data_IF_522521196885
#
_entry.id   IF_522521196885
#
_cell.length_a   1.000
_cell.length_b   1.000
_cell.length_c   1.000
_cell.angle_alpha   90.00
_cell.angle_beta   90.00
_cell.angle_gamma   90.00
#
_symmetry.space_group_name_H-M   'P 1'
#
loop_
_entity.id
_entity.type
_entity.pdbx_description
1 polymer ?
#
# COMPACT_ATOMS: atom_id res chain seq x y z
N UNK A 1 -19.38 -6.77 -8.81
CA UNK A 1 -20.23 -6.37 -7.20
C UNK A 1 -21.72 -7.67 -7.63
N UNK A 2 -22.06 -8.98 -6.81
CA UNK A 2 -22.75 -9.79 -7.40
C UNK A 2 -23.92 -9.12 -5.56
N UNK A 3 -25.37 -9.57 -5.81
CA UNK A 3 -25.98 -9.51 -5.06
C UNK A 3 -26.28 -10.88 -4.26
N UNK A 4 -26.26 -10.85 -2.74
CA UNK A 4 -26.29 -12.38 -2.13
C UNK A 4 -28.09 -11.84 -2.10
N UNK A 5 -28.60 -12.90 -2.64
CA UNK A 5 -30.11 -13.50 -2.47
C UNK A 5 -30.12 -13.46 -0.56
N UNK A 6 -30.90 -12.90 0.08
CA UNK A 6 -31.49 -12.76 1.39
C UNK A 6 -30.66 -11.82 2.25
N UNK A 7 -29.53 -11.04 2.07
CA UNK A 7 -28.77 -9.87 2.46
C UNK A 7 -29.42 -8.03 2.09
N UNK A 8 -30.44 -8.17 3.02
CA UNK A 8 -30.42 -6.17 2.60
C UNK A 8 -28.77 -5.51 2.66
N UNK A 9 -28.22 -5.70 1.92
CA UNK A 9 -27.13 -5.09 1.75
C UNK A 9 -25.78 -5.31 1.17
N UNK A 10 -24.66 -4.39 1.26
CA UNK A 10 -23.40 -5.04 1.86
C UNK A 10 -22.88 -4.83 2.78
N UNK A 11 -21.93 -6.26 3.47
CA UNK A 11 -21.11 -6.11 4.77
C UNK A 11 -19.91 -5.30 4.10
N UNK A 12 -19.37 -4.16 4.60
CA UNK A 12 -17.86 -3.36 4.32
C UNK A 12 -17.77 -2.75 5.86
N UNK A 13 -16.48 -2.50 6.00
CA UNK A 13 -15.87 -1.83 7.50
C UNK A 13 -15.27 -0.53 6.67
N UNK A 14 -15.37 0.39 6.56
CA UNK A 14 -15.18 2.54 6.99
C UNK A 14 -14.41 2.23 8.42
N UNK A 15 -13.43 2.19 8.40
CA UNK A 15 -12.73 2.96 9.48
C UNK A 15 -11.54 3.70 9.57
N UNK A 16 -12.08 4.98 9.90
CA UNK A 16 -11.83 6.24 10.21
C UNK A 16 -10.64 7.21 9.32
N UNK A 17 -10.33 6.57 7.99
CA UNK A 17 -9.93 7.56 6.81
C UNK A 17 -10.95 8.63 6.19
N UNK A 18 -11.85 7.75 6.40
CA UNK A 18 -13.00 8.79 5.06
C UNK A 18 -13.40 9.90 5.91
N UNK A 19 -12.69 10.79 6.32
CA UNK A 19 -13.10 12.05 6.80
C UNK A 19 -13.27 12.93 5.55
N UNK A 20 -12.30 12.32 4.26
CA UNK A 20 -12.83 12.73 3.09
C UNK A 20 -14.08 12.52 2.16
N UNK A 21 -14.43 13.31 1.19
CA UNK A 21 -15.78 13.02 0.39
C UNK A 21 -15.48 11.75 -0.24
N UNK A 22 -14.63 10.75 -0.17
CA UNK A 22 -14.58 9.60 -1.26
C UNK A 22 -15.39 8.39 -0.78
N UNK A 23 -15.28 8.36 0.54
CA UNK A 23 -16.41 7.51 1.49
C UNK A 23 -17.76 7.88 0.81
N UNK A 24 -17.99 9.10 0.80
CA UNK A 24 -19.66 9.12 0.06
C UNK A 24 -19.94 8.91 -1.02
N UNK A 25 -18.81 8.79 -1.66
CA UNK A 25 -18.73 8.16 -3.06
C UNK A 25 -19.06 6.66 -3.55
N UNK A 26 -18.27 5.79 -2.67
CA UNK A 26 -18.55 4.48 -2.66
C UNK A 26 -19.63 4.27 -1.67
N UNK A 27 -20.03 4.93 -0.89
CA UNK A 27 -21.81 4.64 -0.23
C UNK A 27 -22.53 5.34 -1.19
N UNK A 28 -22.38 6.31 -1.97
CA UNK A 28 -23.42 6.61 -3.11
C UNK A 28 -23.45 5.80 -4.12
N UNK A 29 -22.48 4.95 -4.08
CA UNK A 29 -22.10 3.71 -5.50
C UNK A 29 -22.97 2.47 -4.57
N UNK A 30 -22.64 2.19 -3.22
CA UNK A 30 -23.72 1.06 -2.63
C UNK A 30 -24.88 1.24 -2.55
N UNK A 31 -25.90 2.38 -2.53
CA UNK A 31 -27.04 2.57 -2.02
C UNK A 31 -27.45 2.85 -3.58
N UNK A 32 -26.99 3.44 -4.59
CA UNK A 32 -27.42 3.42 -6.07
C UNK A 32 -27.40 1.84 -6.65
N UNK A 33 -26.47 1.01 -6.19
CA UNK A 33 -27.13 -0.38 -7.00
C UNK A 33 -27.18 -1.47 -6.24
N UNK A 34 -27.35 -0.81 -4.71
CA UNK A 34 -28.78 -1.47 -4.02
C UNK A 34 -29.77 -1.26 -4.33
N UNK A 35 -29.75 -0.28 -4.94
CA UNK A 35 -31.78 0.19 -4.96
C UNK A 35 -32.08 0.02 -6.59
N UNK A 36 -31.03 -0.15 -7.50
CA UNK A 36 -31.34 -0.63 -9.05
C UNK A 36 -30.88 -2.09 -9.35
N UNK A 37 -31.61 -2.57 -10.67
CA UNK A 37 -31.32 -3.91 -11.09
C UNK A 37 -30.47 -3.83 -12.26
N UNK A 38 -29.66 -2.85 -11.89
CA UNK A 38 -28.52 -2.42 -13.45
C UNK A 38 -27.55 -2.47 -13.33
N UNK A 39 -26.53 -3.25 -14.39
CA UNK A 39 -25.23 -3.91 -14.28
C UNK A 39 -24.05 -2.75 -13.54
N UNK A 40 -23.61 -2.71 -12.85
CA UNK A 40 -22.39 -1.61 -12.64
C UNK A 40 -21.92 -0.85 -14.01
N UNK A 41 -21.70 0.14 -14.11
CA UNK A 41 -21.32 1.10 -14.85
C UNK A 41 -20.83 2.15 -14.01
N UNK A 42 -19.74 3.10 -14.61
CA UNK A 42 -18.80 4.08 -14.18
C UNK A 42 -19.84 5.42 -14.63
N UNK A 43 -20.57 5.68 -15.34
CA UNK A 43 -21.20 6.95 -15.85
C UNK A 43 -21.68 7.61 -14.88
N UNK A 44 -22.34 7.33 -13.53
CA UNK A 44 -23.22 8.05 -12.59
C UNK A 44 -21.80 8.73 -11.40
N UNK A 45 -20.86 7.78 -11.48
CA UNK A 45 -19.25 8.61 -11.13
C UNK A 45 -18.68 9.85 -11.85
N UNK A 46 -18.92 9.71 -13.13
CA UNK A 46 -18.33 10.54 -14.46
C UNK A 46 -19.16 11.18 -14.19
N UNK A 47 -20.99 11.68 -13.91
CA UNK A 47 -21.18 12.49 -14.04
C UNK A 47 -21.32 13.54 -12.58
N UNK A 48 -20.81 13.25 -11.52
CA UNK A 48 -20.71 13.32 -9.89
C UNK A 48 -19.69 14.63 -10.21
N UNK A 49 -18.55 13.68 -10.86
CA UNK A 49 -16.83 14.26 -11.01
C UNK A 49 -17.18 15.23 -12.02
N UNK A 50 -17.79 15.20 -13.33
CA UNK A 50 -18.06 16.10 -14.07
C UNK A 50 -18.57 17.52 -13.98
N UNK A 51 -19.43 17.04 -13.01
CA UNK A 51 -20.44 18.23 -12.00
C UNK A 51 -19.45 18.91 -11.27
N UNK A 52 -18.82 18.20 -10.76
CA UNK A 52 -17.75 18.86 -9.56
C UNK A 52 -16.83 19.80 -10.23
N UNK A 53 -15.84 19.34 -11.09
CA UNK A 53 -14.97 19.74 -11.48
C UNK A 53 -14.75 20.63 -13.16
N UNK A 54 -16.20 20.73 -13.67
CA UNK A 54 -16.60 21.15 -15.03
C UNK A 54 -15.98 20.74 -16.16
N UNK A 55 -15.92 19.78 -16.45
CA UNK A 55 -15.04 18.61 -17.20
C UNK A 55 -15.33 17.53 -17.33
N UNK A 56 -15.71 16.47 -18.25
CA UNK A 56 -15.23 15.18 -18.65
C UNK A 56 -14.67 14.24 -18.89
N UNK A 57 -13.55 15.10 -19.27
CA UNK A 57 -12.21 14.30 -19.41
C UNK A 57 -11.14 14.34 -18.16
N UNK A 58 -11.42 15.16 -17.24
CA UNK A 58 -11.34 16.23 -15.86
C UNK A 58 -11.72 14.66 -15.02
N UNK A 59 -13.32 14.59 -15.49
CA UNK A 59 -13.54 13.55 -14.48
C UNK A 59 -13.58 12.20 -14.93
N UNK A 60 -12.90 11.50 -15.35
CA UNK A 60 -12.52 10.58 -15.97
C UNK A 60 -10.91 9.93 -15.35
N UNK A 61 -10.46 11.14 -15.47
CA UNK A 61 -8.91 10.43 -15.25
C UNK A 61 -8.93 10.84 -14.01
N UNK A 62 -9.93 11.72 -12.41
CA UNK A 62 -10.00 11.57 -11.56
C UNK A 62 -10.62 10.54 -10.82
N UNK A 63 -11.67 9.68 -11.34
CA UNK A 63 -12.31 8.38 -11.42
C UNK A 63 -11.32 7.56 -11.38
N UNK A 64 -9.84 7.21 -12.07
CA UNK A 64 -8.69 6.35 -12.62
C UNK A 64 -7.74 6.74 -11.30
N UNK A 65 -7.36 7.79 -10.99
CA UNK A 65 -7.06 8.03 -9.80
C UNK A 65 -7.14 7.75 -8.64
N UNK A 66 -8.73 7.57 -8.36
CA UNK A 66 -9.09 7.04 -7.01
C UNK A 66 -9.45 5.85 -7.24
N UNK A 67 -9.64 5.04 -8.45
CA UNK A 67 -9.89 3.63 -7.97
C UNK A 67 -8.60 3.27 -7.87
N UNK A 68 -7.18 3.44 -8.31
CA UNK A 68 -5.88 2.95 -8.17
C UNK A 68 -5.58 3.46 -6.38
N UNK A 69 -6.02 4.52 -6.07
CA UNK A 69 -5.12 5.48 -5.16
C UNK A 69 -6.09 4.24 -3.83
N UNK A 70 -7.23 3.93 -4.03
CA UNK A 70 -8.33 2.83 -3.51
C UNK A 70 -7.81 1.65 -3.05
N UNK A 71 -6.65 0.81 -3.94
CA UNK A 71 -6.18 -0.35 -3.84
C UNK A 71 -4.43 -0.54 -3.66
N UNK A 72 -3.99 0.85 -3.23
CA UNK A 72 -2.60 1.15 -3.03
C UNK A 72 -2.47 0.44 -1.19
N UNK A 73 -3.29 1.16 -0.37
CA UNK A 73 -3.20 0.55 1.12
C UNK A 73 -3.75 -0.87 0.97
N UNK A 74 -4.53 -0.99 0.93
CA UNK A 74 -4.93 -2.79 0.70
C UNK A 74 -4.43 -4.00 0.48
N UNK A 75 -3.24 -3.27 -0.49
CA UNK A 75 -2.45 -4.41 -1.39
C UNK A 75 -1.08 -4.06 -0.61
N UNK A 76 -0.41 -3.07 0.05
CA UNK A 76 0.35 -2.80 0.71
C UNK A 76 0.18 -4.08 1.82
N UNK A 77 -1.23 -3.78 2.64
CA UNK A 77 -1.48 -4.36 3.86
C UNK A 77 -1.78 -6.28 3.73
N UNK A 78 -1.60 -6.26 2.81
CA UNK A 78 -2.08 -8.08 2.19
C UNK A 78 -0.65 -8.62 2.50
N UNK A 79 0.77 -7.39 2.18
CA UNK A 79 1.68 -8.24 3.05
C UNK A 79 1.79 -8.20 4.43
N UNK A 80 1.54 -7.21 5.04
CA UNK A 80 1.71 -6.83 6.41
C UNK A 80 0.47 -6.93 7.33
N UNK A 81 -0.56 -7.74 6.77
CA UNK A 81 -1.81 -7.92 7.68
C UNK A 81 -1.50 -8.32 9.08
N UNK A 82 -2.72 -7.63 9.92
CA UNK A 82 -2.63 -8.27 11.63
C UNK A 82 -4.27 -8.64 12.01
N UNK A 83 -4.86 -9.05 12.08
CA UNK A 83 -6.19 -9.15 12.36
C UNK A 83 -6.80 -8.51 13.75
N UNK A 84 -5.80 -7.82 14.44
CA UNK A 84 -6.02 -7.15 15.85
C UNK A 84 -5.51 -5.68 15.68
N UNK A 85 -4.67 -5.09 14.50
CA UNK A 85 -4.94 -3.67 14.51
C UNK A 85 -5.86 -3.02 13.73
N UNK A 86 -5.72 -2.07 14.56
CA UNK A 86 -6.82 -0.91 14.27
C UNK A 86 -5.97 1.10 14.19
N UNK A 87 -4.67 1.02 14.01
CA UNK A 87 -4.27 2.24 13.95
C UNK A 87 -3.40 2.07 12.92
N UNK A 88 -3.53 3.27 11.94
CA UNK A 88 -2.71 4.20 11.05
C UNK A 88 -1.57 3.09 10.61
N UNK A 89 -1.68 2.10 10.41
CA UNK A 89 -0.54 1.38 9.23
C UNK A 89 -0.31 2.37 7.60
N UNK A 90 -1.35 2.68 7.54
CA UNK A 90 -1.07 3.55 6.13
C UNK A 90 -0.44 4.54 5.92
N UNK A 91 0.13 5.09 7.75
CA UNK A 91 1.44 6.38 7.44
C UNK A 91 2.35 5.72 7.95
N UNK A 92 2.47 4.29 8.61
CA UNK A 92 4.00 3.98 9.11
C UNK A 92 3.78 1.99 8.73
N UNK A 93 4.57 1.42 8.74
CA UNK A 93 4.86 -0.11 8.67
C UNK A 93 6.24 -0.47 9.71
N UNK A 94 6.05 -0.88 10.96
CA UNK A 94 6.89 -1.02 11.76
C UNK A 94 7.50 -2.70 11.32
N UNK A 95 8.41 -2.57 12.08
CA UNK A 95 9.97 -3.35 11.13
C UNK A 95 9.51 -5.27 11.96
N UNK A 96 8.67 -4.81 12.95
CA UNK A 96 8.47 -6.11 13.58
C UNK A 96 7.48 -7.09 13.28
N UNK A 97 6.27 -6.14 12.18
CA UNK A 97 5.50 -7.07 11.37
C UNK A 97 6.07 -8.20 10.37
N UNK A 98 7.38 -7.70 10.35
CA UNK A 98 8.08 -8.88 9.52
C UNK A 98 8.70 -9.78 9.75
N UNK A 99 8.94 -9.84 11.06
CA UNK A 99 9.98 -10.92 11.73
C UNK A 99 9.35 -12.26 12.03
N UNK A 100 7.97 -12.46 11.99
CA UNK A 100 7.70 -14.07 12.28
C UNK A 100 6.92 -14.64 13.32
N UNK A 101 6.95 -12.85 14.02
CA UNK A 101 6.54 -13.18 15.87
C UNK A 101 4.86 -12.66 15.87
N UNK A 102 4.51 -12.12 14.64
CA UNK A 102 2.53 -12.10 14.81
C UNK A 102 1.85 -13.27 14.20
N UNK A 103 0.63 -13.90 15.00
CA UNK A 103 0.37 -15.14 14.82
C UNK A 103 -0.58 -14.81 13.61
N UNK A 104 -1.02 -13.74 13.37
CA UNK A 104 -1.77 -13.53 11.72
C UNK A 104 -1.40 -13.14 10.46
N UNK A 105 -0.25 -13.04 10.57
CA UNK A 105 0.57 -12.39 9.33
C UNK A 105 0.93 -13.59 8.11
N UNK A 106 0.65 -14.69 8.42
CA UNK A 106 1.40 -16.16 8.00
C UNK A 106 0.22 -16.44 7.06
N UNK A 107 -1.09 -17.15 6.91
CA UNK A 107 -2.33 -17.57 6.27
C UNK A 107 -3.21 -16.86 5.57
N UNK A 108 -3.31 -15.84 5.94
CA UNK A 108 -4.08 -15.44 4.16
C UNK A 108 -4.02 -13.67 4.72
N UNK A 109 -4.09 -13.17 3.34
CA UNK A 109 -4.48 -11.79 3.56
C UNK A 109 -6.43 -11.67 3.28
N UNK A 110 -6.95 -11.68 4.44
CA UNK A 110 -8.55 -11.72 4.06
C UNK A 110 -9.18 -10.83 3.50
N UNK A 111 -8.61 -10.11 3.11
CA UNK A 111 -8.72 -8.77 1.84
C UNK A 111 -9.08 -9.43 0.52
N UNK A 112 -8.26 -10.57 0.10
CA UNK A 112 -7.95 -11.29 -0.84
C UNK A 112 -8.59 -12.89 -1.23
N UNK A 113 -8.44 -13.11 0.34
CA UNK A 113 -9.04 -14.57 0.46
C UNK A 113 -8.17 -16.14 -0.15
N UNK A 114 -6.79 -15.32 -0.19
CA UNK A 114 -5.72 -16.01 -1.21
C UNK A 114 -4.39 -16.07 -0.24
N UNK A 115 -3.82 -17.17 -0.99
CA UNK A 115 -2.77 -17.31 -0.24
C UNK A 115 -1.04 -16.28 -0.36
N UNK A 116 -0.87 -15.39 -0.12
CA UNK A 116 0.44 -14.92 -0.31
C UNK A 116 1.87 -15.16 0.36
N UNK A 117 3.23 -15.11 -0.31
CA UNK A 117 4.42 -15.70 0.47
C UNK A 117 4.20 -14.75 1.08
N UNK A 118 4.35 -15.23 2.46
CA UNK A 118 4.84 -14.19 3.49
C UNK A 118 6.13 -13.83 3.70
N UNK A 119 6.52 -12.37 3.73
CA UNK A 119 8.68 -11.86 3.23
C UNK A 119 8.84 -12.87 4.05
N UNK A 120 8.87 -13.27 5.05
CA UNK A 120 10.01 -14.27 5.74
C UNK A 120 10.24 -15.42 4.86
N UNK A 121 8.77 -15.95 4.24
CA UNK A 121 9.23 -17.07 3.62
C UNK A 121 10.26 -16.76 2.70
N UNK A 122 9.97 -16.08 1.78
CA UNK A 122 10.81 -15.40 0.97
C UNK A 122 12.01 -15.15 1.48
N UNK A 123 12.46 -14.63 2.04
CA UNK A 123 13.57 -13.90 2.59
C UNK A 123 14.35 -15.68 3.31
N UNK A 124 14.04 -16.25 3.78
CA UNK A 124 14.42 -18.05 3.90
C UNK A 124 14.98 -18.77 2.68
N UNK A 125 14.49 -18.71 1.80
CA UNK A 125 14.56 -19.31 0.24
C UNK A 125 15.71 -18.23 -0.43
N UNK A 126 15.28 -16.83 -0.25
CA UNK A 126 16.50 -16.04 -1.18
C UNK A 126 17.86 -16.14 0.07
N UNK A 127 17.88 -16.49 1.03
CA UNK A 127 19.17 -17.14 1.95
C UNK A 127 19.99 -18.45 1.42
N UNK A 128 18.68 -18.94 1.20
CA UNK A 128 19.40 -20.72 1.30
C UNK A 128 20.00 -20.61 -0.42
N UNK A 129 19.57 -19.92 -1.14
CA UNK A 129 19.99 -20.39 -2.78
C UNK A 129 19.26 -18.98 -3.93
N UNK A 130 19.97 -17.84 -3.50
CA UNK A 130 20.13 -16.61 -3.57
C UNK A 130 19.66 -16.42 -5.57
N UNK A 131 20.49 -17.29 -6.26
CA UNK A 131 20.61 -16.58 -7.65
C UNK A 131 19.43 -17.87 -8.28
N UNK A 132 18.94 -18.67 -7.28
CA UNK A 132 17.37 -19.17 -7.84
C UNK A 132 16.17 -18.23 -7.54
N UNK A 133 16.01 -18.06 -6.26
CA UNK A 133 14.79 -17.35 -5.54
C UNK A 133 14.61 -15.83 -5.60
N UNK A 134 16.03 -15.05 -5.87
CA UNK A 134 16.50 -13.78 -5.76
C UNK A 134 15.01 -12.76 -7.32
N UNK A 135 14.47 -12.24 -6.81
CA UNK A 135 13.48 -11.31 -7.92
C UNK A 135 13.14 -12.58 -8.91
N UNK A 136 12.86 -13.78 -8.88
CA UNK A 136 12.54 -15.02 -9.40
C UNK A 136 10.84 -14.61 -9.24
N UNK A 137 10.21 -15.04 -10.13
CA UNK A 137 8.68 -15.27 -10.15
C UNK A 137 7.99 -16.54 -10.59
N UNK A 138 9.26 -17.49 -10.77
CA UNK A 138 8.91 -18.25 -11.75
C UNK A 138 8.37 -18.83 -12.97
N UNK A 139 8.13 -17.51 -13.44
CA UNK A 139 7.40 -17.26 -14.54
C UNK A 139 8.45 -17.30 -15.66
N UNK A 140 9.54 -17.04 -15.66
CA UNK A 140 10.76 -17.14 -16.78
C UNK A 140 11.16 -18.68 -17.09
N UNK A 141 11.21 -18.94 -18.53
CA UNK A 141 11.09 -20.20 -18.99
C UNK A 141 12.46 -20.20 -18.92
N UNK A 142 13.23 -19.30 -19.03
CA UNK A 142 14.92 -19.80 -18.99
C UNK A 142 15.86 -19.46 -17.91
N UNK A 143 15.06 -19.51 -16.50
CA UNK A 143 15.74 -19.71 -15.74
C UNK A 143 15.16 -20.71 -14.48
N UNK A 144 15.82 -22.08 -14.62
CA UNK A 144 15.50 -23.08 -13.80
C UNK A 144 15.62 -22.74 -12.25
N UNK A 145 14.59 -23.19 -11.30
CA UNK A 145 13.34 -24.29 -11.96
C UNK A 145 11.90 -23.55 -11.98
N UNK A 146 11.61 -23.71 -13.57
CA UNK A 146 10.75 -23.09 -13.79
C UNK A 146 9.36 -22.97 -13.04
N UNK A 147 9.49 -23.06 -11.67
CA UNK A 147 8.00 -23.02 -11.23
C UNK A 147 8.76 -23.11 -9.63
N UNK A 148 8.45 -21.87 -8.83
CA UNK A 148 8.85 -21.74 -7.54
C UNK A 148 7.93 -22.69 -6.25
N UNK A 149 7.76 -23.93 -7.26
CA UNK A 149 6.65 -25.15 -6.30
C UNK A 149 7.46 -25.46 -4.93
N UNK A 150 8.62 -25.02 -4.23
CA UNK A 150 9.01 -25.22 -3.23
C UNK A 150 8.55 -23.52 -2.49
N UNK A 151 7.97 -22.51 -2.60
CA UNK A 151 8.02 -21.42 -2.34
C UNK A 151 6.05 -21.49 -1.71
N UNK A 152 5.55 -22.04 -3.61
CA UNK A 152 4.46 -21.89 -3.62
C UNK A 152 3.03 -23.26 -3.32
N UNK A 153 4.04 -24.44 -3.33
CA UNK A 153 2.94 -25.77 -3.79
C UNK A 153 3.12 -26.44 -4.84
N UNK A 154 2.43 -27.36 -4.71
CA UNK A 154 1.91 -27.95 -6.01
C UNK A 154 0.82 -27.37 -7.24
N UNK A 155 0.26 -26.13 -6.16
CA UNK A 155 -0.95 -25.44 -6.88
C UNK A 155 -0.51 -24.07 -7.50
N UNK A 156 1.04 -24.03 -8.00
CA UNK A 156 1.79 -22.87 -8.13
C UNK A 156 1.57 -22.41 -9.88
N UNK A 157 -0.52 -22.54 -10.17
CA UNK A 157 -0.51 -21.89 -11.66
C UNK A 157 -1.41 -21.19 -10.97
N UNK A 158 -1.57 -20.13 -9.81
CA UNK A 158 -2.41 -19.33 -9.34
C UNK A 158 -2.03 -18.22 -10.13
N UNK A 159 -3.46 -17.48 -10.66
CA UNK A 159 -2.86 -15.57 -10.83
C UNK A 159 -2.44 -15.08 -9.58
N UNK A 160 -1.52 -15.30 -8.91
CA UNK A 160 -1.46 -14.74 -7.56
C UNK A 160 0.26 -14.92 -7.07
N UNK A 161 1.11 -16.09 -8.09
CA UNK A 161 2.26 -16.18 -7.41
C UNK A 161 3.38 -14.95 -7.40
N UNK A 162 2.87 -13.79 -6.63
CA UNK A 162 3.62 -12.23 -7.14
C UNK A 162 4.50 -12.61 -5.91
N UNK A 163 5.31 -12.50 -6.11
CA UNK A 163 6.76 -12.37 -4.58
C UNK A 163 6.89 -11.16 -4.32
N UNK A 164 6.80 -10.73 -2.77
CA UNK A 164 7.00 -9.74 -2.31
C UNK A 164 7.53 -8.60 -3.17
N UNK A 165 8.71 -8.54 -3.41
CA UNK A 165 9.17 -7.21 -4.11
C UNK A 165 8.78 -7.13 -5.66
N UNK A 166 7.61 -7.58 -5.95
CA UNK A 166 7.35 -7.49 -7.39
C UNK A 166 5.89 -6.96 -7.50
N UNK A 167 5.34 -7.55 -5.79
CA UNK A 167 3.81 -6.91 -5.80
C UNK A 167 4.31 -5.71 -4.93
N UNK A 168 5.22 -5.27 -4.19
CA UNK A 168 5.81 -3.65 -3.98
C UNK A 168 6.11 -2.80 -5.36
N UNK A 169 6.57 -3.25 -5.99
CA UNK A 169 6.48 -2.43 -7.47
C UNK A 169 5.64 -1.89 -8.35
N UNK A 170 4.82 -3.08 -8.31
CA UNK A 170 3.15 -2.93 -8.38
C UNK A 170 2.76 -2.12 -8.02
N UNK A 171 2.59 -2.00 -6.63
CA UNK A 171 1.98 -0.95 -5.52
C UNK A 171 2.92 0.67 -5.62
N UNK A 172 3.80 0.34 -5.87
CA UNK A 172 4.47 1.51 -6.66
C UNK A 172 4.07 2.34 -7.10
N UNK A 173 4.20 1.26 -8.76
CA UNK A 173 3.60 1.99 -9.83
C UNK A 173 2.05 2.12 -9.74
N UNK A 174 1.00 1.81 -9.34
CA UNK A 174 0.11 2.53 -8.85
C UNK A 174 0.12 3.77 -8.15
N UNK A 175 1.22 4.00 -7.35
CA UNK A 175 1.09 5.37 -6.95
C UNK A 175 1.67 6.23 -7.81
N UNK A 176 2.33 5.95 -8.83
CA UNK A 176 2.85 6.90 -9.85
C UNK A 176 1.84 7.36 -10.51
N UNK A 177 0.82 6.13 -11.22
CA UNK A 177 -0.13 6.03 -12.18
C UNK A 177 -1.04 6.70 -11.64
N UNK A 178 -1.98 7.16 -10.65
CA UNK A 178 -2.48 7.64 -9.64
C UNK A 178 -2.06 9.17 -9.47
N UNK A 179 -1.18 9.60 -9.46
CA UNK A 179 -0.45 11.16 -9.32
C UNK A 179 -0.63 11.63 -10.76
N UNK A 180 -0.28 10.75 -12.28
CA UNK A 180 -0.27 11.30 -13.09
C UNK A 180 -1.38 11.31 -14.14
N UNK A 181 -2.76 10.27 -13.41
CA UNK A 181 -3.76 10.76 -13.66
C UNK A 181 -4.44 12.01 -12.90
N UNK A 182 -4.42 12.15 -11.57
CA UNK A 182 -4.53 13.34 -11.07
C UNK A 182 -4.02 14.90 -11.67
N UNK A 183 -2.84 14.71 -12.06
CA UNK A 183 -2.25 15.75 -12.98
C UNK A 183 -3.05 15.93 -14.34
N UNK A 184 -2.98 14.91 -14.91
CA UNK A 184 -3.72 15.20 -16.53
C UNK A 184 -5.38 15.69 -15.77
N UNK A 185 -6.18 15.38 -15.00
CA UNK A 185 -7.24 15.84 -14.74
C UNK A 185 -7.40 17.24 -14.21
N UNK A 186 -6.34 17.77 -13.21
CA UNK A 186 -6.32 19.44 -13.06
C UNK A 186 -5.97 20.18 -14.10
N UNK A 187 -5.23 19.60 -15.46
CA UNK A 187 -5.36 20.34 -16.71
C UNK A 187 -6.39 20.59 -17.75
N UNK A 188 -7.42 19.92 -17.12
CA UNK A 188 -8.80 20.10 -17.58
C UNK A 188 -10.04 20.86 -16.87
N UNK A 189 -9.59 20.91 -15.59
CA UNK A 189 -10.80 20.69 -14.97
C UNK A 189 -11.11 22.49 -14.87
N UNK A 190 -12.15 23.08 -15.17
CA UNK A 190 -12.62 24.33 -15.40
C UNK A 190 -12.88 24.68 -13.95
N UNK A 191 -14.11 23.90 -13.12
CA UNK A 191 -14.46 24.42 -11.84
C UNK A 191 -14.01 23.77 -10.49
N UNK A 192 -14.30 24.49 -9.67
CA UNK A 192 -13.81 23.64 -8.29
C UNK A 192 -12.25 23.02 -8.24
N UNK A 193 -11.36 25.08 -9.20
CA UNK A 193 -9.54 24.30 -9.31
C UNK A 193 -9.26 23.77 -7.93
N UNK A 194 -9.69 24.27 -6.49
CA UNK A 194 -9.33 23.94 -5.19
C UNK A 194 -9.21 22.69 -4.81
N UNK A 195 -10.26 22.12 -5.27
CA UNK A 195 -10.43 20.65 -4.57
C UNK A 195 -10.14 19.76 -5.72
N UNK A 196 -10.02 20.00 -6.99
CA UNK A 196 -9.08 19.41 -8.04
C UNK A 196 -7.54 19.62 -7.29
N UNK A 197 -6.96 20.57 -6.92
CA UNK A 197 -5.77 20.59 -6.93
C UNK A 197 -5.60 19.31 -5.39
N UNK A 198 -6.15 20.09 -4.11
CA UNK A 198 -6.42 18.51 -3.29
C UNK A 198 -6.35 17.58 -3.48
N UNK A 199 -7.31 17.13 -4.72
CA UNK A 199 -7.34 15.85 -5.01
C UNK A 199 -5.83 15.55 -5.68
N UNK A 200 -5.09 16.15 -6.29
CA UNK A 200 -4.16 16.01 -6.79
C UNK A 200 -2.98 15.60 -4.89
N UNK A 201 -2.86 16.65 -4.70
CA UNK A 201 -2.22 16.30 -3.53
C UNK A 201 -2.45 15.36 -2.47
N UNK A 202 -4.06 14.90 -2.50
CA UNK A 202 -3.38 13.29 -2.13
C UNK A 202 -2.85 12.30 -2.69
N UNK A 203 -3.11 12.63 -4.04
CA UNK A 203 -2.85 11.32 -5.11
C UNK A 203 -1.47 11.35 -4.77
N UNK A 204 -0.37 12.68 -4.24
CA UNK A 204 1.12 12.84 -4.78
C UNK A 204 1.14 11.97 -3.28
N UNK A 205 0.57 12.13 -2.19
CA UNK A 205 1.18 11.60 -0.82
C UNK A 205 0.77 9.76 -1.20
N UNK A 206 -0.17 9.12 -1.36
CA UNK A 206 0.01 7.87 -1.60
C UNK A 206 0.77 7.71 -2.98
N UNK A 207 1.55 8.46 -3.70
CA UNK A 207 2.54 8.40 -4.45
C UNK A 207 3.51 7.92 -3.74
N UNK A 208 3.97 9.09 -2.73
CA UNK A 208 5.17 9.28 -1.91
C UNK A 208 5.30 7.90 -0.88
N UNK A 209 3.99 7.77 -0.52
CA UNK A 209 3.74 6.69 0.42
C UNK A 209 3.82 5.21 -0.56
N UNK A 210 3.73 4.69 -1.40
CA UNK A 210 3.95 3.98 -1.69
C UNK A 210 5.69 3.58 -2.12
N UNK A 211 6.29 4.48 -2.74
CA UNK A 211 7.82 4.75 -2.78
C UNK A 211 8.13 4.05 -0.95
N UNK A 212 7.79 4.76 -0.15
CA UNK A 212 8.11 4.50 1.07
C UNK A 212 7.68 3.05 1.57
N UNK A 213 6.80 2.39 0.87
CA UNK A 213 6.21 1.10 1.33
C UNK A 213 7.43 0.29 0.73
N UNK A 214 7.51 0.60 -0.74
CA UNK A 214 8.57 -0.46 -1.26
C UNK A 214 9.90 -1.05 -0.77
N UNK A 215 10.16 0.25 -0.53
CA UNK A 215 11.53 0.52 0.26
C UNK A 215 11.92 -0.49 1.80
N UNK A 216 10.96 0.45 2.34
CA UNK A 216 10.52 -0.30 3.95
C UNK A 216 10.23 -2.18 3.58
N UNK A 217 9.30 -2.90 2.63
CA UNK A 217 9.69 -4.25 2.66
C UNK A 217 10.81 -4.72 2.20
N UNK A 218 11.23 -4.11 0.65
CA UNK A 218 13.32 -4.40 0.90
C UNK A 218 13.89 -4.36 1.53
N UNK A 219 14.07 -3.42 2.83
CA UNK A 219 14.92 -3.13 3.69
C UNK A 219 14.63 -4.59 4.81
N UNK A 220 13.47 -4.67 5.07
CA UNK A 220 12.69 -5.79 5.83
C UNK A 220 13.26 -7.17 5.06
N UNK A 221 13.09 -7.31 3.71
CA UNK A 221 13.80 -8.85 3.11
C UNK A 221 15.06 -8.88 3.12
N UNK A 222 15.82 -7.88 3.06
CA UNK A 222 17.41 -7.96 2.88
C UNK A 222 17.60 -8.22 4.13
N UNK A 223 17.19 -7.31 5.43
CA UNK A 223 17.42 -7.61 6.86
C UNK A 223 17.48 -9.29 7.36
N UNK A 224 16.54 -10.12 6.73
CA UNK A 224 15.91 -11.12 6.87
C UNK A 224 16.75 -11.84 6.46
N UNK A 225 17.49 -12.30 5.12
CA UNK A 225 18.12 -12.07 4.16
C UNK A 225 19.55 -12.66 5.35
N UNK A 226 19.80 -11.57 5.59
CA UNK A 226 21.08 -11.59 6.32
C UNK A 226 21.27 -12.07 7.42
N UNK A 227 19.93 -11.96 7.97
CA UNK A 227 19.99 -12.82 9.86
C UNK A 227 20.14 -14.29 9.29
N UNK A 228 19.61 -15.20 8.16
CA UNK A 228 19.82 -16.06 8.07
C UNK A 228 21.24 -16.83 7.06
N UNK A 229 21.51 -15.85 6.08
CA UNK A 229 22.84 -16.13 5.61
C UNK A 229 23.92 -15.20 5.59
N UNK A 230 23.98 -14.39 6.87
CA UNK A 230 25.11 -13.70 7.42
C UNK A 230 26.18 -13.43 6.36
N UNK A 231 25.66 -13.05 4.85
CA UNK A 231 26.83 -12.24 4.20
C UNK A 231 26.83 -11.20 4.27
N UNK A 232 28.27 -10.38 3.97
CA UNK A 232 28.00 -8.99 4.53
C UNK A 232 27.45 -8.45 3.53
N UNK A 233 27.10 -8.32 1.92
CA UNK A 233 26.20 -8.29 0.94
C UNK A 233 24.69 -7.95 1.28
N UNK A 234 24.43 -8.69 1.95
CA UNK A 234 22.92 -8.94 2.50
C UNK A 234 22.50 -7.76 3.24
N UNK A 235 23.34 -7.47 4.37
CA UNK A 235 23.94 -6.53 5.61
C UNK A 235 23.57 -5.38 4.87
N UNK A 236 24.73 -4.69 3.84
CA UNK A 236 25.09 -3.37 3.35
C UNK A 236 23.69 -3.33 2.89
N UNK A 237 22.76 -4.02 1.85
CA UNK A 237 22.04 -3.73 1.03
C UNK A 237 20.52 -3.57 2.54
N UNK A 238 20.31 -4.22 3.75
CA UNK A 238 19.30 -3.88 4.24
C UNK A 238 19.39 -2.64 4.84
N UNK A 239 21.08 -2.32 5.34
CA UNK A 239 20.99 -0.77 5.74
C UNK A 239 21.03 0.48 4.44
N UNK A 240 21.21 0.19 3.77
CA UNK A 240 20.42 0.76 2.16
C UNK A 240 19.36 0.80 2.09
N UNK A 241 18.47 0.18 1.79
CA UNK A 241 16.92 0.31 1.96
C UNK A 241 16.39 0.66 2.73
N UNK A 242 16.74 0.39 4.43
CA UNK A 242 16.05 1.12 5.52
C UNK A 242 16.45 2.62 5.67
N UNK A 243 17.60 2.76 5.26
CA UNK A 243 18.05 4.63 5.17
C UNK A 243 17.12 5.31 4.13
N UNK A 244 17.47 4.39 2.70
CA UNK A 244 16.38 5.11 1.47
C UNK A 244 14.90 5.03 1.91
N UNK A 245 14.25 3.71 3.02
CA UNK A 245 13.05 3.78 2.76
C UNK A 245 12.60 5.26 4.51
N UNK A 246 13.53 5.54 5.48
CA UNK A 246 13.29 6.42 5.95
C UNK A 246 13.47 7.64 5.29
N UNK A 247 14.56 8.25 4.23
CA UNK A 247 14.30 9.34 3.68
C UNK A 247 12.92 9.22 2.82
N UNK A 248 12.27 8.58 2.57
CA UNK A 248 10.87 8.44 1.90
C UNK A 248 10.06 8.57 2.47
N UNK A 249 9.99 8.05 3.80
CA UNK A 249 9.21 8.35 5.00
C UNK A 249 9.12 9.86 5.16
N UNK A 250 10.05 10.86 5.44
CA UNK A 250 10.49 12.06 5.98
C UNK A 250 10.45 12.69 5.25
N UNK A 251 10.17 12.45 3.50
CA UNK A 251 9.66 13.42 2.19
C UNK A 251 7.90 13.52 2.29
N UNK A 252 7.42 11.93 2.67
CA UNK A 252 5.90 12.04 2.92
C UNK A 252 5.39 12.40 3.67
N UNK A 253 5.89 12.50 4.57
CA UNK A 253 5.89 13.11 6.23
C UNK A 253 5.76 14.59 5.99
N UNK A 254 6.47 15.21 5.23
CA UNK A 254 6.51 16.44 5.52
C UNK A 254 5.68 16.69 4.30
N UNK A 255 6.27 16.03 3.26
CA UNK A 255 4.36 16.83 2.46
C UNK A 255 3.39 16.90 2.93
N UNK A 256 2.83 15.81 3.57
CA UNK A 256 1.57 15.70 4.08
C UNK A 256 1.10 16.73 5.32
N UNK A 257 2.30 16.68 6.09
CA UNK A 257 2.23 18.35 7.20
C UNK A 257 2.52 19.42 6.21
N UNK A 258 2.59 19.86 5.26
CA UNK A 258 2.83 20.99 4.47
C UNK A 258 1.82 21.35 3.83
N UNK A 259 0.88 20.14 3.04
CA UNK A 259 0.18 20.10 2.18
C UNK A 259 -1.03 19.47 2.48
N UNK A 260 -1.49 18.49 3.25
CA UNK A 260 -2.49 18.08 3.71
C UNK A 260 -2.99 18.51 5.07
N UNK A 261 -2.42 18.74 5.94
CA UNK A 261 -2.43 19.13 7.50
C UNK A 261 -3.55 20.39 7.54
N UNK A 262 -3.26 21.63 6.42
CA UNK A 262 -4.05 22.79 6.42
C UNK A 262 -5.34 22.49 5.83
N UNK A 263 -5.35 21.37 5.06
CA UNK A 263 -6.97 20.99 4.45
C UNK A 263 -7.70 20.00 5.76
N UNK A 264 -7.15 19.34 6.15
CA UNK A 264 -7.50 17.97 7.64
C UNK A 264 -8.34 19.43 8.60
N UNK A 265 -7.42 20.00 8.74
CA UNK A 265 -7.86 21.26 10.16
C UNK A 265 -9.23 21.81 9.46
N UNK A 266 -9.13 22.45 7.54
CA UNK A 266 -10.09 23.21 7.52
C UNK A 266 -11.96 22.21 7.51
N UNK A 267 -11.63 20.90 7.31
CA UNK A 267 -12.10 20.14 6.82
C UNK A 267 -13.25 19.26 8.79
N UNK A 268 -12.20 18.95 9.14
CA UNK A 268 -12.29 18.82 10.90
C UNK A 268 -12.52 19.53 11.95
N UNK A 269 -11.56 20.55 11.63
CA UNK A 269 -11.23 21.11 12.94
C UNK A 269 -10.22 21.53 13.94
N UNK A 270 -8.92 20.26 13.44
CA UNK A 270 -8.36 19.54 14.23
C UNK A 270 -7.21 19.29 13.49
N UNK A 271 -5.75 19.57 13.99
CA UNK A 271 -4.95 19.46 13.12
C UNK A 271 -4.65 17.24 12.73
N UNK A 272 -4.14 16.99 12.05
CA UNK A 272 -3.85 15.33 11.88
C UNK A 272 -3.28 14.70 13.43
N UNK A 273 -2.19 15.51 13.82
CA UNK A 273 -1.99 15.06 15.41
C UNK A 273 -2.97 14.93 16.44
N UNK A 274 -3.92 15.74 16.36
CA UNK A 274 -5.15 15.75 16.98
C UNK A 274 -6.01 14.56 17.06
N UNK A 275 -5.98 14.30 15.42
CA UNK A 275 -7.14 12.73 15.37
C UNK A 275 -6.20 11.51 15.25
N UNK A 276 -5.08 12.01 15.89
CA UNK A 276 -4.76 10.21 16.31
C UNK A 276 -3.69 10.17 15.21
N UNK A 277 -2.85 10.96 15.29
CA UNK A 277 -2.10 10.75 13.20
C UNK A 277 -0.81 11.65 13.87
N UNK A 278 0.12 11.22 14.95
CA UNK A 278 1.03 12.45 15.15
C UNK A 278 2.56 12.05 14.32
N UNK A 279 2.52 12.78 13.02
CA UNK A 279 3.55 12.70 12.20
C UNK A 279 4.80 12.81 12.69
N UNK A 280 4.70 13.85 13.65
CA UNK A 280 6.30 14.05 14.58
C UNK A 280 6.79 12.74 15.10
N UNK A 281 5.40 12.22 15.81
CA UNK A 281 6.15 10.82 16.51
C UNK A 281 6.37 9.80 15.75
N UNK A 282 5.65 9.54 14.66
CA UNK A 282 5.66 8.59 13.86
C UNK A 282 7.50 8.69 12.87
N UNK A 283 7.91 9.90 12.33
CA UNK A 283 9.44 10.22 12.24
C UNK A 283 9.92 9.49 13.33
N UNK A 284 10.00 10.09 14.68
CA UNK A 284 11.00 9.64 15.40
C UNK A 284 11.29 7.65 15.48
N UNK A 285 9.84 7.47 15.58
CA UNK A 285 9.76 5.96 15.56
C UNK A 285 10.49 5.24 14.33
N UNK A 286 10.43 6.01 13.05
CA UNK A 286 11.18 5.32 12.15
C UNK A 286 12.50 5.65 11.76
N UNK A 287 13.05 6.77 12.71
CA UNK A 287 14.42 6.94 13.18
C UNK A 287 14.77 5.84 13.79
N UNK A 288 14.42 5.74 15.07
CA UNK A 288 14.63 4.43 15.80
C UNK A 288 14.57 3.32 15.94
N UNK A 289 13.33 3.05 14.44
CA UNK A 289 13.62 1.56 13.84
C UNK A 289 15.02 1.29 12.88
N UNK A 290 14.93 2.07 12.75
CA UNK A 290 16.17 2.36 11.36
C UNK A 290 17.50 1.95 12.22
N UNK A 291 18.27 2.46 13.35
CA UNK A 291 18.63 2.18 14.17
C UNK A 291 18.71 1.15 14.91
N UNK A 292 17.64 0.52 15.33
CA UNK A 292 17.34 -0.91 15.83
C UNK A 292 17.94 -1.87 14.90
N UNK A 293 17.70 -1.89 13.80
CA UNK A 293 17.40 -2.94 12.83
C UNK A 293 17.89 -3.95 12.71
N UNK A 294 19.25 -3.58 13.76
CA UNK A 294 20.23 -5.11 13.92
C UNK A 294 19.27 -5.98 14.98
N UNK A 295 18.78 -5.06 16.31
CA UNK A 295 18.05 -5.85 17.44
C UNK A 295 16.74 -6.81 17.01
N UNK A 296 15.95 -5.66 16.00
CA UNK A 296 14.55 -5.82 15.36
C UNK A 296 14.75 -7.72 14.92
N UNK A 297 15.60 -7.53 13.68
CA UNK A 297 16.24 -8.93 12.71
C UNK A 297 17.12 -10.19 13.34
N UNK A 298 17.44 -9.43 14.79
CA UNK A 298 18.16 -10.35 15.69
C UNK A 298 18.89 -10.52 14.56
N UNK A 299 19.70 -10.12 14.24
CA UNK A 299 21.15 -9.89 13.52
C UNK A 299 22.56 -10.71 14.44
N UNK A 300 23.04 -11.44 13.90
CA UNK A 300 24.55 -11.93 14.80
C UNK A 300 25.23 -10.91 15.17
N UNK A 301 25.99 -10.99 15.94
CA UNK A 301 27.04 -9.96 16.43
C UNK A 301 27.94 -10.03 16.20
N UNK A 302 28.76 -8.87 15.87
CA UNK A 302 29.29 -8.33 14.81
C UNK A 302 31.09 -9.78 15.59
N UNK A 303 31.59 -9.77 14.77
CA UNK A 303 32.93 -10.61 15.24
C UNK A 303 34.33 -9.87 15.01
#
# INVERSE_FOLDING_TARGET
MKKVEGFAGFVYWERHISGTLLGPLFRKALAYYAGRSEPYSEEPWLALLEQQFGDRTAAQHFLKAYDLSTRIIPETDALVYSGGDVLCRELRMPYAFFTGEYPWSYTASPARGSRWVPVKHYAEFVALESERFRDNTGSDPDRPPYYQQPLWGSEGGSVFDVIPPVHMRTVRAMGVDCLQEAEEALKHATTNREAAMRTRDIMHAYQLLSHYYERKVMAAIAALVYAHSHRPQDRQDAEQYADEALQRYLDAANFMQDRLDPFYIELTGQPLKEAGVPLSELRDAERKEREELPQIFKWPAQR
#
